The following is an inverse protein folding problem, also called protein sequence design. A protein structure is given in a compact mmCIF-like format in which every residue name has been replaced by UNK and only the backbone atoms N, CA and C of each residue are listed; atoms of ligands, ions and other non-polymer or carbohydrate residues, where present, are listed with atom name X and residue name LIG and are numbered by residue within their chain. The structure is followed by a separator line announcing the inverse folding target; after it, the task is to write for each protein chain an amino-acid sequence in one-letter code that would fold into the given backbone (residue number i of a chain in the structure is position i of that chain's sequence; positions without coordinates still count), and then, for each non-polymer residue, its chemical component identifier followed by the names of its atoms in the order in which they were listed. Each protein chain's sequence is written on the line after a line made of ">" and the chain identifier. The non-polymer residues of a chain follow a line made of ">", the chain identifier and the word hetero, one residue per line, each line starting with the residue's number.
data_IF_566344805777
#
_entry.id   IF_566344805777
#
_cell.length_a   1.000
_cell.length_b   1.000
_cell.length_c   1.000
_cell.angle_alpha   90.00
_cell.angle_beta   90.00
_cell.angle_gamma   90.00
#
_symmetry.space_group_name_H-M   'P 1'
#
loop_
_entity.id
_entity.type
_entity.pdbx_description
1 polymer ?
#
# COMPACT_ATOMS: atom_id res chain seq x y z
N UNK A 1 20.69 -1.30 -8.93
CA UNK A 1 19.19 -1.77 -9.13
C UNK A 1 19.30 -2.05 -10.66
N UNK A 2 19.00 -3.18 -11.33
CA UNK A 2 19.06 -3.91 -12.70
C UNK A 2 17.77 -3.44 -12.78
N UNK A 3 17.49 -2.62 -13.83
CA UNK A 3 15.87 -2.08 -14.19
C UNK A 3 15.32 -2.84 -15.02
N UNK A 4 14.29 -3.34 -14.38
CA UNK A 4 13.04 -4.01 -15.26
C UNK A 4 12.29 -3.42 -16.30
N UNK A 5 12.30 -3.95 -17.42
CA UNK A 5 11.15 -3.10 -18.39
C UNK A 5 9.78 -3.57 -18.58
N UNK A 6 9.27 -2.64 -18.58
CA UNK A 6 7.65 -3.22 -17.97
C UNK A 6 7.00 -3.82 -19.43
N UNK A 7 6.55 -4.75 -19.22
CA UNK A 7 5.98 -5.98 -19.85
C UNK A 7 4.55 -6.00 -19.51
N UNK A 8 4.11 -6.98 -20.17
CA UNK A 8 2.93 -7.85 -19.26
C UNK A 8 2.94 -8.78 -18.24
N UNK A 9 4.48 -9.65 -17.88
CA UNK A 9 4.67 -10.18 -17.19
C UNK A 9 5.18 -9.32 -15.40
N UNK A 10 5.84 -7.73 -15.34
CA UNK A 10 5.89 -6.93 -15.13
C UNK A 10 4.53 -6.60 -14.15
N UNK A 11 3.47 -6.27 -14.95
CA UNK A 11 1.90 -5.79 -14.85
C UNK A 11 1.86 -7.23 -13.95
N UNK A 12 1.69 -8.19 -14.27
CA UNK A 12 1.01 -9.26 -13.08
C UNK A 12 1.71 -9.37 -11.97
N UNK A 13 2.96 -9.05 -12.04
CA UNK A 13 3.88 -9.55 -11.17
C UNK A 13 3.56 -7.85 -9.61
N UNK A 14 3.79 -6.95 -10.34
CA UNK A 14 3.16 -5.92 -9.78
C UNK A 14 1.42 -5.74 -8.84
N UNK A 15 0.71 -6.03 -9.56
CA UNK A 15 -0.54 -6.73 -9.44
C UNK A 15 -0.66 -7.58 -8.44
N UNK A 16 0.13 -8.68 -8.39
CA UNK A 16 0.76 -9.92 -7.20
C UNK A 16 1.14 -9.20 -5.99
N UNK A 17 2.42 -8.34 -6.23
CA UNK A 17 2.99 -7.61 -5.32
C UNK A 17 2.05 -6.55 -4.50
N UNK A 18 1.24 -5.77 -5.13
CA UNK A 18 0.17 -5.05 -4.27
C UNK A 18 -0.39 -5.70 -3.78
N UNK A 19 -1.51 -6.92 -4.06
CA UNK A 19 -2.56 -7.71 -3.39
C UNK A 19 -1.67 -8.06 -2.04
N UNK A 20 -0.31 -8.70 -2.25
CA UNK A 20 0.29 -9.16 -1.01
C UNK A 20 1.02 -8.23 0.69
N UNK A 21 1.27 -6.88 -0.44
CA UNK A 21 1.40 -5.48 0.63
C UNK A 21 0.26 -4.71 0.82
N UNK A 22 -1.13 -5.08 0.89
CA UNK A 22 -2.60 -5.30 1.07
C UNK A 22 -2.95 -6.39 2.27
N UNK A 23 -2.22 -7.26 1.84
CA UNK A 23 -2.57 -8.92 2.49
C UNK A 23 -1.53 -8.64 3.71
N UNK A 24 -0.25 -8.68 3.52
CA UNK A 24 0.70 -8.45 4.97
C UNK A 24 0.21 -7.43 6.14
N UNK A 25 -0.38 -5.96 5.44
CA UNK A 25 -0.93 -5.15 6.57
C UNK A 25 -2.10 -5.64 6.95
N UNK A 26 -2.94 -6.62 6.32
CA UNK A 26 -4.17 -7.28 7.00
C UNK A 26 -3.93 -8.36 7.30
N UNK A 27 -2.86 -9.03 7.99
CA UNK A 27 -2.28 -10.00 8.82
C UNK A 27 -3.36 -10.78 9.95
N UNK A 28 -4.18 -9.58 10.35
CA UNK A 28 -5.08 -9.87 11.81
C UNK A 28 -6.40 -9.66 11.43
N UNK A 29 -7.49 -10.89 11.16
CA UNK A 29 -8.35 -10.78 11.35
C UNK A 29 -9.27 -9.55 11.54
N UNK A 30 -10.61 -8.78 11.07
CA UNK A 30 -11.17 -7.67 11.88
C UNK A 30 -12.12 -8.37 13.10
N UNK A 31 -12.36 -9.57 12.97
CA UNK A 31 -12.41 -10.35 14.73
C UNK A 31 -11.69 -10.54 15.70
N UNK A 32 -10.38 -10.56 15.09
CA UNK A 32 -8.55 -10.73 16.05
C UNK A 32 -8.90 -9.59 16.58
N UNK A 33 -8.75 -8.65 15.26
CA UNK A 33 -8.61 -7.06 15.84
C UNK A 33 -9.47 -6.59 16.88
N UNK A 34 -10.95 -6.59 16.44
CA UNK A 34 -12.06 -6.44 17.61
C UNK A 34 -11.70 -7.14 19.11
N UNK A 35 -11.25 -8.31 18.97
CA UNK A 35 -10.51 -8.93 20.18
C UNK A 35 -9.86 -8.34 21.14
N UNK A 36 -8.79 -7.89 20.05
CA UNK A 36 -7.63 -7.32 20.90
C UNK A 36 -7.90 -6.34 21.40
N UNK A 37 -8.67 -5.55 20.74
CA UNK A 37 -9.31 -3.82 20.73
C UNK A 37 -10.30 -3.78 22.19
N UNK A 38 -10.99 -5.21 22.33
CA UNK A 38 -12.11 -5.11 23.73
C UNK A 38 -10.89 -6.16 24.98
N UNK A 39 -10.06 -6.68 24.63
CA UNK A 39 -8.96 -7.38 25.71
C UNK A 39 -8.37 -6.08 26.27
N UNK A 40 -7.75 -5.23 25.36
CA UNK A 40 -6.60 -3.89 25.69
C UNK A 40 -7.57 -2.78 26.69
N UNK A 41 -8.87 -2.51 25.96
CA UNK A 41 -9.79 -2.19 26.54
C UNK A 41 -10.07 -2.16 27.81
N UNK A 42 -9.87 -3.10 28.91
CA UNK A 42 -10.05 -3.63 29.93
C UNK A 42 -8.61 -3.49 30.67
N UNK A 43 -7.65 -3.36 30.34
CA UNK A 43 -6.39 -2.91 30.79
C UNK A 43 -6.28 -1.60 31.48
N UNK A 44 -5.50 -1.25 33.34
CA UNK A 44 -5.86 0.17 32.91
C UNK A 44 -4.24 0.92 32.81
N UNK A 45 -3.53 0.42 31.78
CA UNK A 45 -2.00 0.86 31.03
C UNK A 45 -2.75 1.37 29.96
N UNK A 46 -3.02 3.36 30.12
CA UNK A 46 -3.15 3.86 28.75
C UNK A 46 -2.46 4.58 27.95
N UNK A 47 -1.18 3.69 27.90
CA UNK A 47 -0.34 3.91 26.63
C UNK A 47 -0.07 2.70 26.00
N UNK A 48 -0.61 1.72 26.20
CA UNK A 48 -0.34 0.37 25.60
C UNK A 48 -1.69 0.59 24.99
N UNK A 49 -3.21 1.27 25.14
CA UNK A 49 -4.08 1.38 24.75
C UNK A 49 -3.91 2.53 23.46
N UNK A 50 -3.47 3.76 23.96
CA UNK A 50 -2.64 4.15 22.90
C UNK A 50 -2.25 3.87 21.57
N UNK A 51 -1.03 2.87 22.11
CA UNK A 51 0.00 2.25 20.43
C UNK A 51 -1.41 1.24 20.02
N UNK A 52 -1.99 0.57 21.04
CA UNK A 52 -2.58 -0.52 19.72
C UNK A 52 -3.53 0.67 19.34
N UNK A 53 -4.25 1.36 19.62
CA UNK A 53 -5.36 2.32 18.38
C UNK A 53 -4.38 2.76 17.79
N UNK A 54 -3.50 3.26 17.66
CA UNK A 54 -2.14 3.72 16.74
C UNK A 54 -1.75 2.71 15.86
N UNK A 55 -1.44 1.44 16.05
CA UNK A 55 -1.18 0.10 15.24
C UNK A 55 -2.43 -0.79 14.62
N UNK A 56 -3.76 -0.33 15.13
CA UNK A 56 -4.47 -0.91 14.44
C UNK A 56 -5.14 -0.27 13.82
N UNK A 57 -4.88 1.49 13.60
CA UNK A 57 -5.14 2.93 12.81
C UNK A 57 -5.09 2.90 11.26
N UNK A 58 -5.52 2.13 11.05
CA UNK A 58 -6.14 1.87 9.33
C UNK A 58 -7.52 2.03 9.89
N UNK A 59 -8.73 3.24 9.54
CA UNK A 59 -9.88 3.26 9.05
C UNK A 59 -10.14 1.66 8.35
N UNK A 60 -11.54 1.11 8.07
CA UNK A 60 -11.62 0.43 7.41
C UNK A 60 -12.23 1.14 6.12
N UNK A 61 -12.27 2.46 6.22
CA UNK A 61 -12.24 3.37 4.82
C UNK A 61 -11.07 3.80 4.12
N UNK A 62 -9.96 4.29 5.01
CA UNK A 62 -8.60 4.25 4.43
C UNK A 62 -8.05 3.29 3.83
N UNK A 63 -8.12 1.82 4.19
CA UNK A 63 -8.00 0.64 3.30
C UNK A 63 -8.81 0.65 2.23
N UNK A 64 -10.34 0.70 2.60
CA UNK A 64 -10.70 0.45 1.15
C UNK A 64 -10.88 1.46 -0.21
N UNK A 65 -10.20 2.29 0.52
CA UNK A 65 -10.20 3.63 -0.60
C UNK A 65 -8.46 3.11 -1.33
N UNK A 66 -7.65 2.52 -0.54
CA UNK A 66 -6.54 2.18 -1.32
C UNK A 66 -6.85 0.92 -1.83
N UNK A 67 -7.15 0.15 -1.31
CA UNK A 67 -7.35 -1.22 -2.40
C UNK A 67 -8.58 -0.95 -3.53
N UNK A 68 -9.07 0.34 -3.52
CA UNK A 68 -9.87 0.41 -4.59
C UNK A 68 -9.19 1.08 -5.81
N UNK A 69 -8.25 2.09 -5.56
CA UNK A 69 -7.24 2.81 -5.59
C UNK A 69 -6.72 2.30 -6.78
N UNK A 70 -5.64 0.89 -6.09
CA UNK A 70 -4.87 -0.20 -6.33
C UNK A 70 -5.65 -0.89 -7.54
N UNK A 71 -6.84 -1.59 -7.11
CA UNK A 71 -7.61 -2.15 -7.99
C UNK A 71 -7.64 -1.93 -9.41
N UNK A 72 -8.22 0.02 -9.53
CA UNK A 72 -8.19 0.78 -10.80
C UNK A 72 -7.14 0.88 -11.78
N UNK A 73 -5.39 1.62 -10.47
CA UNK A 73 -4.46 1.61 -10.99
C UNK A 73 -4.65 0.00 -11.90
N UNK A 74 -4.69 -0.80 -11.95
CA UNK A 74 -4.02 -2.41 -12.13
C UNK A 74 -4.67 -2.18 -13.57
N UNK A 75 -6.38 -2.54 -13.13
CA UNK A 75 -7.13 -2.82 -14.29
C UNK A 75 -6.75 -1.30 -15.74
N UNK A 76 -6.19 0.20 -15.10
CA UNK A 76 -5.77 0.97 -16.26
C UNK A 76 -4.79 0.23 -16.83
N UNK A 77 -3.59 -0.83 -16.35
CA UNK A 77 -2.04 -1.16 -16.66
C UNK A 77 -2.39 -2.24 -17.12
N UNK A 78 -4.20 -3.23 -17.12
CA UNK A 78 -4.20 -3.86 -18.38
C UNK A 78 -4.54 -3.75 -19.34
N UNK A 79 -5.46 -2.22 -19.35
CA UNK A 79 -5.68 -1.97 -20.66
C UNK A 79 -4.59 -0.83 -21.69
N UNK A 80 -3.65 -0.53 -20.92
CA UNK A 80 -3.03 0.61 -21.75
C UNK A 80 -2.02 -0.58 -22.28
N UNK A 81 -1.85 0.27 -23.70
CA UNK A 81 -0.37 -0.23 -24.00
C UNK A 81 1.22 0.12 -23.04
N UNK A 82 2.38 -1.08 -23.96
CA UNK A 82 3.28 -0.81 -23.35
C UNK A 82 4.25 0.19 -23.27
N UNK A 83 4.12 1.35 -24.54
CA UNK A 83 4.70 2.19 -24.61
C UNK A 83 4.46 3.49 -23.15
N UNK A 84 3.00 3.95 -23.45
CA UNK A 84 2.54 4.73 -22.51
C UNK A 84 3.15 3.88 -21.06
N UNK A 85 2.58 3.15 -20.66
CA UNK A 85 3.63 2.61 -19.25
C UNK A 85 4.70 3.07 -19.36
N UNK A 86 5.75 2.89 -20.44
CA UNK A 86 7.35 3.06 -19.73
C UNK A 86 7.35 4.73 -20.03
N UNK A 87 6.12 5.72 -20.67
CA UNK A 87 6.20 7.21 -20.45
C UNK A 87 5.98 7.29 -18.95
N UNK A 88 4.59 6.80 -18.08
CA UNK A 88 4.65 7.17 -17.34
C UNK A 88 5.30 6.81 -15.60
N UNK A 89 6.00 5.41 -16.25
CA UNK A 89 7.36 5.42 -15.24
C UNK A 89 8.07 6.13 -14.98
N UNK A 90 8.83 6.41 -16.29
CA UNK A 90 9.97 8.07 -16.97
C UNK A 90 9.25 9.02 -16.28
N UNK A 91 8.17 9.55 -16.18
CA UNK A 91 7.41 10.47 -15.48
C UNK A 91 7.78 10.51 -14.24
N UNK A 92 7.25 9.64 -13.57
CA UNK A 92 7.65 9.08 -12.36
C UNK A 92 8.64 9.22 -11.69
N UNK A 93 9.76 8.58 -12.49
CA UNK A 93 10.65 8.44 -12.24
C UNK A 93 11.64 9.94 -11.32
N UNK A 94 11.74 10.78 -13.03
CA UNK A 94 11.71 12.40 -12.82
C UNK A 94 11.26 12.71 -11.92
N UNK A 95 10.10 13.00 -11.55
CA UNK A 95 9.71 13.63 -10.02
C UNK A 95 10.42 12.73 -9.04
N UNK A 96 10.61 11.51 -8.67
CA UNK A 96 11.39 11.08 -7.25
C UNK A 96 12.63 11.63 -7.39
N UNK A 97 13.70 11.74 -8.64
CA UNK A 97 15.00 12.47 -8.42
C UNK A 97 14.97 13.39 -8.16
N UNK A 98 13.78 14.39 -8.40
CA UNK A 98 13.91 16.08 -8.57
C UNK A 98 13.53 15.88 -6.93
N UNK A 99 12.67 15.19 -5.86
CA UNK A 99 12.33 15.30 -4.83
C UNK A 99 13.50 15.13 -3.94
N UNK A 100 14.21 14.04 -4.24
CA UNK A 100 15.82 13.63 -3.55
C UNK A 100 16.50 14.51 -3.92
N UNK A 101 16.67 15.56 -4.77
CA UNK A 101 17.79 16.71 -4.75
C UNK A 101 16.98 17.61 -3.92
N UNK A 102 15.92 17.64 -3.47
CA UNK A 102 15.53 19.24 -2.70
C UNK A 102 14.98 18.73 -1.27
N UNK A 103 15.23 17.73 -1.14
CA UNK A 103 15.09 17.38 0.69
C UNK A 103 16.63 17.85 1.20
N UNK A 104 16.97 18.13 2.10
CA UNK A 104 18.10 18.22 2.64
C UNK A 104 17.94 16.84 3.83
N UNK A 105 19.56 16.27 3.91
CA UNK A 105 19.56 14.89 5.14
C UNK A 105 18.91 15.77 6.17
#
# INVERSE_FOLDING_TARGET
>A
MRRVRPDADFVAHQAQRMQELLRQRAAVSRDDLEYVADAVSRLKDARLKACVADLIGWGDEERAEIETFVAIAIEVMKRTNVSKLRECARIVELRHLIKQEVEPA
#
